data_IF_569252083900
#
_entry.id   IF_569252083900
#
_cell.length_a   1.000
_cell.length_b   1.000
_cell.length_c   1.000
_cell.angle_alpha   90.00
_cell.angle_beta   90.00
_cell.angle_gamma   90.00
#
_symmetry.space_group_name_H-M   'P 1'
#
loop_
_entity.id
_entity.type
_entity.pdbx_description
1 polymer ?
#
# COMPACT_ATOMS: atom_id res chain seq x y z
N UNK A 1 -2.14 18.93 43.13
CA UNK A 1 -3.03 19.38 42.20
C UNK A 1 -4.30 18.54 41.86
N UNK A 2 -5.55 19.12 41.90
CA UNK A 2 -6.58 18.49 41.49
C UNK A 2 -6.91 18.34 40.08
N UNK A 3 -7.20 16.81 39.48
CA UNK A 3 -7.57 16.59 38.28
C UNK A 3 -8.73 17.32 37.49
N UNK A 4 -7.93 18.43 36.37
CA UNK A 4 -9.75 19.51 35.78
C UNK A 4 -10.37 18.39 35.65
N UNK A 5 -11.13 19.23 36.04
CA UNK A 5 -12.67 18.19 35.49
C UNK A 5 -13.18 17.96 33.94
N UNK A 6 -13.14 17.48 33.29
CA UNK A 6 -13.52 17.00 32.38
C UNK A 6 -14.80 18.13 31.20
N UNK A 7 -14.24 18.74 30.51
CA UNK A 7 -15.15 19.81 30.03
C UNK A 7 -16.52 19.17 29.90
N UNK A 8 -17.73 19.87 29.78
CA UNK A 8 -19.31 19.60 29.39
C UNK A 8 -19.08 18.94 28.58
N UNK A 9 -18.36 19.45 27.01
CA UNK A 9 -18.19 18.90 25.86
C UNK A 9 -17.57 17.33 25.34
N UNK A 10 -16.43 17.41 26.71
CA UNK A 10 -16.07 15.80 26.60
C UNK A 10 -16.63 14.25 26.91
N UNK A 11 -17.55 15.04 28.37
CA UNK A 11 -18.50 14.65 28.43
C UNK A 11 -19.55 13.63 27.93
N UNK A 12 -19.93 14.47 26.93
CA UNK A 12 -21.34 14.26 26.22
C UNK A 12 -21.21 13.60 24.67
N UNK A 13 -19.43 13.26 23.94
CA UNK A 13 -19.13 12.55 23.20
C UNK A 13 -19.66 11.00 22.86
N UNK A 14 -19.72 10.61 23.93
CA UNK A 14 -20.36 8.91 23.51
C UNK A 14 -21.71 9.42 23.40
N UNK A 15 -22.58 9.97 23.17
CA UNK A 15 -24.12 10.88 23.24
C UNK A 15 -23.85 11.01 21.48
N UNK A 16 -23.24 10.94 20.94
CA UNK A 16 -23.00 11.77 19.53
C UNK A 16 -24.12 11.24 18.45
N UNK A 17 -24.76 12.00 17.71
CA UNK A 17 -26.18 11.87 17.09
C UNK A 17 -27.41 11.57 17.68
N UNK A 18 -27.20 12.21 18.88
CA UNK A 18 -28.85 11.97 20.45
C UNK A 18 -28.92 13.25 20.32
N UNK A 19 -30.40 13.21 20.91
CA UNK A 19 -30.43 14.38 22.01
C UNK A 19 -30.09 13.76 23.32
N UNK A 20 -29.64 14.67 24.03
CA UNK A 20 -29.36 14.67 25.70
C UNK A 20 -30.36 15.23 25.91
N UNK A 21 -30.82 14.98 27.48
CA UNK A 21 -31.47 15.79 28.55
C UNK A 21 -30.52 15.87 29.47
N UNK A 22 -30.48 17.21 30.01
CA UNK A 22 -29.27 17.83 30.86
C UNK A 22 -30.22 18.71 32.11
N UNK A 23 -29.88 18.55 33.57
CA UNK A 23 -30.34 18.84 34.65
C UNK A 23 -28.69 19.97 35.08
N UNK A 24 -29.17 21.12 35.50
CA UNK A 24 -28.18 22.06 35.90
C UNK A 24 -26.77 21.25 35.16
N UNK A 25 -26.61 21.26 33.65
CA UNK A 25 -24.97 21.05 32.88
C UNK A 25 -24.89 19.16 33.32
N UNK A 26 -25.79 18.67 34.05
CA UNK A 26 -25.57 17.19 33.87
C UNK A 26 -26.57 16.18 33.67
N UNK A 27 -25.80 15.18 32.23
CA UNK A 27 -26.43 14.08 32.09
C UNK A 27 -27.67 13.30 32.17
N UNK A 28 -28.41 12.99 31.81
CA UNK A 28 -29.76 12.59 32.84
C UNK A 28 -29.82 11.19 31.65
N UNK A 29 -30.58 11.45 30.52
CA UNK A 29 -30.83 10.90 29.66
C UNK A 29 -30.71 11.30 28.09
N UNK A 30 -31.43 10.20 27.23
CA UNK A 30 -30.68 10.69 25.91
C UNK A 30 -32.62 9.86 24.88
N UNK A 31 -32.26 10.27 23.62
CA UNK A 31 -33.27 9.64 22.78
C UNK A 31 -32.99 10.25 21.85
N UNK A 32 -33.33 8.95 20.46
CA UNK A 32 -32.96 9.83 18.84
C UNK A 32 -34.12 10.87 18.55
N UNK A 33 -34.98 11.08 19.16
CA UNK A 33 -35.92 12.60 18.88
C UNK A 33 -36.04 13.61 20.45
N UNK A 34 -35.87 14.99 20.74
CA UNK A 34 -36.00 15.34 21.69
C UNK A 34 -37.03 15.25 22.55
N UNK A 35 -38.47 14.49 22.17
CA UNK A 35 -39.75 13.96 22.84
C UNK A 35 -39.05 12.72 23.19
N UNK A 36 -38.29 11.85 22.72
CA UNK A 36 -37.84 10.72 23.12
C UNK A 36 -36.71 10.93 24.59
N UNK A 37 -36.11 11.84 24.43
CA UNK A 37 -34.87 12.17 25.67
C UNK A 37 -35.31 13.25 26.36
N UNK A 38 -37.05 13.86 26.60
CA UNK A 38 -37.38 14.45 27.27
C UNK A 38 -38.52 13.71 28.30
N UNK A 39 -38.77 12.41 27.77
CA UNK A 39 -39.85 11.70 27.80
C UNK A 39 -38.77 10.43 29.30
N UNK A 40 -37.89 10.06 28.27
CA UNK A 40 -36.40 9.57 29.25
C UNK A 40 -36.02 9.89 30.43
N UNK A 41 -35.96 11.09 30.68
CA UNK A 41 -35.57 12.25 31.43
C UNK A 41 -36.34 12.49 32.42
N UNK A 42 -37.14 12.44 32.26
CA UNK A 42 -39.18 12.63 33.41
C UNK A 42 -39.10 11.54 34.08
N UNK A 43 -39.14 10.33 33.37
CA UNK A 43 -38.63 8.64 34.08
C UNK A 43 -38.12 8.93 35.18
N UNK A 44 -36.90 9.63 34.94
CA UNK A 44 -35.78 9.36 36.01
C UNK A 44 -36.06 11.06 37.21
N UNK A 45 -36.39 12.11 36.58
CA UNK A 45 -36.43 13.46 37.48
C UNK A 45 -37.76 14.31 36.49
N UNK A 46 -38.72 13.98 37.09
CA UNK A 46 -40.14 14.12 37.26
C UNK A 46 -40.42 15.77 37.68
N UNK A 47 -39.72 16.36 38.03
CA UNK A 47 -39.82 17.90 39.04
C UNK A 47 -38.65 18.93 38.64
N UNK A 48 -37.76 18.42 37.96
CA UNK A 48 -36.36 19.73 37.49
C UNK A 48 -36.43 19.75 36.14
N UNK A 49 -36.01 21.23 35.89
CA UNK A 49 -35.72 21.55 34.82
C UNK A 49 -34.91 21.07 33.83
N UNK A 50 -35.72 20.18 32.41
CA UNK A 50 -34.62 19.62 32.01
C UNK A 50 -34.29 20.61 30.70
N UNK A 51 -32.72 20.54 30.41
CA UNK A 51 -32.64 21.54 29.09
C UNK A 51 -32.81 20.33 27.86
N UNK A 52 -32.91 20.26 27.01
CA UNK A 52 -32.55 19.56 26.08
C UNK A 52 -31.85 20.11 24.88
N UNK A 53 -30.51 19.28 24.56
CA UNK A 53 -29.42 19.47 23.49
C UNK A 53 -29.43 18.49 22.18
N UNK A 54 -29.31 18.59 21.11
CA UNK A 54 -28.74 17.73 20.59
C UNK A 54 -27.11 17.97 20.13
N UNK A 55 -26.63 16.18 20.20
CA UNK A 55 -25.53 16.14 20.37
C UNK A 55 -24.89 15.91 18.60
N UNK A 56 -24.62 17.00 17.91
CA UNK A 56 -24.55 16.87 16.40
C UNK A 56 -23.00 15.49 16.40
N UNK A 57 -23.62 14.39 15.84
CA UNK A 57 -22.16 13.97 15.04
C UNK A 57 -21.23 14.68 14.63
N UNK A 58 -19.79 14.95 15.32
CA UNK A 58 -18.53 15.29 14.98
C UNK A 58 -18.14 14.15 14.01
N UNK A 59 -18.73 13.90 13.18
CA UNK A 59 -17.78 13.09 12.20
C UNK A 59 -16.38 14.42 11.26
N UNK A 60 -16.18 14.00 12.44
CA UNK A 60 -14.54 14.73 12.24
C UNK A 60 -13.64 13.83 11.73
N UNK A 61 -13.84 13.74 10.53
CA UNK A 61 -12.63 12.98 9.73
C UNK A 61 -11.63 12.68 10.05
N UNK A 62 -10.38 12.07 10.90
CA UNK A 62 -9.41 12.23 11.59
C UNK A 62 -8.37 12.58 10.40
N UNK A 63 -8.21 13.91 10.09
CA UNK A 63 -7.61 14.73 9.40
C UNK A 63 -5.98 14.66 10.39
N UNK A 64 -4.98 14.94 9.74
CA UNK A 64 -4.01 15.89 10.40
C UNK A 64 -3.85 16.98 10.87
N UNK A 65 -3.61 17.53 12.29
CA UNK A 65 -3.45 18.64 12.64
C UNK A 65 -2.76 19.54 11.43
N UNK A 66 -2.03 19.16 10.94
CA UNK A 66 -1.32 19.85 9.74
C UNK A 66 -2.38 20.64 8.80
N UNK A 67 -3.20 19.94 8.54
CA UNK A 67 -4.84 20.48 7.83
C UNK A 67 -5.16 21.70 8.32
N UNK A 68 -5.51 22.06 9.70
CA UNK A 68 -5.59 23.45 10.23
C UNK A 68 -4.73 23.86 10.35
N UNK A 69 -3.46 23.96 10.65
CA UNK A 69 -2.20 24.65 10.24
C UNK A 69 -2.26 25.48 8.85
N UNK A 70 -2.66 24.60 7.71
CA UNK A 70 -2.65 24.84 6.22
C UNK A 70 -3.41 25.62 6.48
N UNK A 71 -4.77 25.08 6.98
CA UNK A 71 -5.84 26.59 6.72
C UNK A 71 -6.01 27.80 7.37
N UNK A 72 -4.89 28.09 8.25
CA UNK A 72 -4.66 29.02 9.36
C UNK A 72 -4.13 29.80 8.16
N UNK A 73 -3.29 29.63 7.09
CA UNK A 73 -2.28 30.58 6.55
C UNK A 73 -2.93 30.41 4.80
N UNK A 74 -3.95 30.20 4.73
CA UNK A 74 -4.55 30.52 3.65
C UNK A 74 -5.46 31.48 3.48
N UNK A 75 -5.34 32.53 2.57
CA UNK A 75 -6.38 34.00 2.13
C UNK A 75 -7.80 33.39 2.47
N UNK A 76 -8.25 34.40 2.45
CA UNK A 76 -10.01 34.24 3.01
C UNK A 76 -10.56 34.18 1.48
N UNK A 77 -9.76 34.62 -0.29
CA UNK A 77 -10.57 34.54 -0.95
C UNK A 77 -10.40 33.37 -1.86
N UNK A 78 -9.56 32.56 -1.29
CA UNK A 78 -8.87 31.13 -1.98
C UNK A 78 -9.85 30.00 -1.36
N UNK A 79 -10.47 29.44 -2.75
CA UNK A 79 -11.45 27.78 -2.74
C UNK A 79 -10.06 27.10 -2.75
N UNK A 80 -9.99 26.00 -1.70
CA UNK A 80 -8.92 24.53 -1.67
C UNK A 80 -10.05 23.72 -1.23
N UNK A 81 -9.69 22.58 -2.24
CA UNK A 81 -10.19 21.18 -1.44
C UNK A 81 -9.18 20.18 -1.22
N UNK A 82 -9.43 19.55 0.10
CA UNK A 82 -8.32 18.50 0.18
C UNK A 82 -9.21 17.32 -0.69
N UNK A 83 -8.73 16.34 -1.60
CA UNK A 83 -8.77 15.31 -2.37
C UNK A 83 -8.13 14.18 -2.03
N UNK A 84 -8.79 12.85 -2.94
CA UNK A 84 -7.99 11.74 -3.45
C UNK A 84 -8.13 10.90 -2.27
N UNK A 85 -6.70 10.31 -1.94
CA UNK A 85 -6.37 9.44 -0.97
C UNK A 85 -6.63 9.78 0.74
N UNK A 86 -6.31 10.80 1.07
CA UNK A 86 -6.46 11.56 2.42
C UNK A 86 -7.88 11.56 2.65
N UNK A 87 -8.69 12.30 2.18
CA UNK A 87 -10.52 11.87 2.06
C UNK A 87 -10.40 10.27 2.23
N UNK A 88 -10.43 9.49 1.24
CA UNK A 88 -10.63 8.02 1.74
C UNK A 88 -10.42 7.58 2.58
N UNK A 89 -9.21 7.73 2.62
CA UNK A 89 -8.27 6.70 4.38
C UNK A 89 -9.03 7.31 5.64
N UNK A 90 -9.47 8.46 5.76
CA UNK A 90 -10.22 9.28 6.68
C UNK A 90 -11.37 8.72 6.58
N UNK A 91 -12.27 8.23 5.64
CA UNK A 91 -13.83 7.63 5.14
C UNK A 91 -13.51 6.23 6.11
N UNK A 92 -12.34 6.13 6.55
CA UNK A 92 -12.30 4.80 7.01
C UNK A 92 -11.31 4.93 8.43
N UNK A 93 -11.54 5.74 8.91
CA UNK A 93 -11.19 5.90 10.10
C UNK A 93 -9.40 6.00 10.72
N UNK A 94 -8.55 6.28 8.92
CA UNK A 94 -7.23 6.37 9.26
C UNK A 94 -6.77 8.10 8.74
N UNK A 95 -5.66 8.34 9.45
CA UNK A 95 -4.84 9.22 9.18
C UNK A 95 -4.33 9.26 8.18
N UNK A 96 -4.01 10.04 6.68
CA UNK A 96 -3.21 10.14 5.93
C UNK A 96 -1.89 11.06 6.14
N UNK A 97 -0.31 10.81 5.92
CA UNK A 97 0.50 11.69 5.76
C UNK A 97 0.60 12.02 4.16
N UNK A 98 0.20 11.62 3.13
CA UNK A 98 -0.15 12.35 1.43
C UNK A 98 -1.30 13.15 1.82
N UNK A 99 -1.46 14.33 1.29
CA UNK A 99 -2.34 14.80 1.37
C UNK A 99 -2.33 16.11 -0.02
N UNK A 100 -3.32 15.04 -0.89
CA UNK A 100 -3.52 16.24 -1.92
C UNK A 100 -4.84 17.33 -2.12
N UNK A 101 -4.31 18.13 -2.23
CA UNK A 101 -4.68 19.67 -2.43
C UNK A 101 -5.36 19.82 -4.15
N UNK A 102 -6.78 20.56 -4.22
CA UNK A 102 -6.93 21.01 -5.60
C UNK A 102 -7.26 22.20 -5.33
N UNK A 103 -6.52 23.20 -5.74
CA UNK A 103 -6.89 24.55 -5.57
C UNK A 103 -6.81 25.68 -6.52
N UNK A 104 -8.12 26.42 -6.38
CA UNK A 104 -8.84 27.34 -7.93
C UNK A 104 -7.53 28.79 -7.45
N UNK A 105 -7.16 28.84 -8.66
CA UNK A 105 -6.21 29.90 -9.14
C UNK A 105 -4.83 29.09 -9.66
N UNK A 106 -3.57 29.89 -8.72
CA UNK A 106 -2.35 29.32 -8.85
C UNK A 106 -1.72 28.69 -7.60
N UNK A 107 -1.62 27.58 -7.92
CA UNK A 107 -1.40 26.07 -7.27
C UNK A 107 -0.10 26.27 -6.45
N UNK A 108 0.68 26.52 -7.80
CA UNK A 108 2.50 26.96 -7.16
C UNK A 108 2.69 27.88 -6.21
N UNK A 109 2.23 29.03 -6.25
CA UNK A 109 2.40 29.87 -5.70
C UNK A 109 1.36 29.66 -4.61
N UNK A 110 0.52 29.15 -4.15
CA UNK A 110 -0.73 28.80 -2.51
C UNK A 110 0.65 27.57 -1.91
N UNK A 111 1.32 26.70 -2.68
CA UNK A 111 2.17 25.73 -2.90
C UNK A 111 3.49 26.48 -1.88
N UNK A 112 4.46 27.21 -2.42
CA UNK A 112 5.38 28.32 -1.95
C UNK A 112 4.81 28.74 -0.49
N UNK A 113 4.15 29.71 -0.23
CA UNK A 113 3.04 30.24 0.42
C UNK A 113 2.68 29.82 1.97
N UNK A 114 2.42 28.06 1.77
CA UNK A 114 2.26 27.49 3.02
C UNK A 114 3.37 26.51 3.03
N UNK A 115 4.22 26.68 2.35
CA UNK A 115 5.80 25.88 2.48
C UNK A 115 6.57 26.82 3.39
N UNK A 116 6.58 27.95 2.79
CA UNK A 116 7.40 29.38 3.46
C UNK A 116 6.88 29.69 4.74
N UNK A 117 5.55 29.32 5.34
CA UNK A 117 4.75 29.86 6.11
C UNK A 117 5.36 28.40 7.43
N UNK A 118 5.56 27.39 6.92
CA UNK A 118 5.44 26.31 7.71
C UNK A 118 7.00 25.44 7.84
N UNK A 119 7.66 26.62 7.22
CA UNK A 119 9.32 26.41 7.24
C UNK A 119 9.21 25.25 6.88
N UNK A 120 8.52 24.43 5.58
CA UNK A 120 8.68 23.21 4.91
C UNK A 120 9.56 23.75 3.59
N UNK A 121 10.17 22.21 3.40
CA UNK A 121 10.59 22.09 1.69
C UNK A 121 9.49 22.52 0.61
N UNK A 122 9.84 22.70 -0.31
CA UNK A 122 9.31 22.81 -1.37
C UNK A 122 10.01 22.75 -2.75
N UNK A 123 9.17 22.10 -3.58
CA UNK A 123 9.47 21.70 -4.54
C UNK A 123 7.81 21.76 -6.34
N UNK A 124 8.83 22.46 -7.06
CA UNK A 124 7.93 22.60 -7.78
C UNK A 124 7.56 21.35 -8.48
N UNK A 125 6.37 20.94 -9.43
CA UNK A 125 5.65 19.69 -10.15
C UNK A 125 5.84 20.19 -11.17
N UNK A 126 6.55 19.68 -11.95
CA UNK A 126 6.71 19.81 -13.95
C UNK A 126 6.66 21.24 -14.38
N UNK A 127 7.49 21.79 -14.87
CA UNK A 127 6.94 23.27 -15.83
C UNK A 127 5.75 23.57 -16.47
N UNK A 128 5.54 22.33 -16.68
CA UNK A 128 3.84 22.37 -17.82
C UNK A 128 2.78 22.27 -16.46
N UNK A 129 2.36 21.64 -15.77
CA UNK A 129 1.62 21.92 -14.91
C UNK A 129 1.81 22.88 -13.67
N UNK A 130 0.54 23.45 -14.00
CA UNK A 130 0.00 24.05 -12.17
C UNK A 130 -0.08 23.21 -10.90
N UNK A 131 0.99 22.96 -10.29
CA UNK A 131 1.47 22.14 -9.24
C UNK A 131 2.81 22.29 -8.53
N UNK A 132 2.79 21.94 -7.38
CA UNK A 132 3.70 22.26 -6.64
C UNK A 132 3.33 20.79 -5.27
N UNK A 133 4.70 20.71 -4.66
CA UNK A 133 4.98 19.72 -3.76
C UNK A 133 5.44 20.22 -2.24
N UNK A 134 5.19 20.29 -1.39
CA UNK A 134 5.87 20.61 0.00
C UNK A 134 5.68 19.26 1.19
N UNK A 135 7.06 19.53 0.95
CA UNK A 135 7.33 18.09 2.07
C UNK A 135 7.80 18.92 4.02
N UNK A 136 6.66 17.86 4.84
CA UNK A 136 7.37 18.46 5.93
C UNK A 136 7.79 17.62 6.20
N UNK A 137 8.61 17.53 7.69
CA UNK A 137 9.57 16.19 8.62
C UNK A 137 8.83 16.80 9.93
N UNK A 138 7.88 16.20 10.64
CA UNK A 138 7.56 16.34 11.67
C UNK A 138 7.48 14.93 12.91
N UNK A 139 8.03 15.11 13.96
CA UNK A 139 7.72 13.82 15.10
C UNK A 139 8.01 12.20 14.68
N UNK A 140 9.03 12.27 13.63
CA UNK A 140 9.56 11.29 13.13
C UNK A 140 8.57 10.87 11.54
N UNK A 141 7.91 11.52 11.54
CA UNK A 141 6.17 11.62 10.22
C UNK A 141 7.06 12.46 8.90
N UNK A 142 6.74 11.81 7.57
CA UNK A 142 7.43 12.66 6.94
C UNK A 142 6.00 13.14 6.20
N UNK A 143 5.74 13.78 5.91
CA UNK A 143 4.51 14.85 5.24
C UNK A 143 4.80 15.23 3.72
N UNK A 144 4.08 14.72 2.87
CA UNK A 144 4.01 15.06 1.43
C UNK A 144 2.33 15.83 1.22
N UNK A 145 2.48 16.78 0.83
CA UNK A 145 1.47 17.41 0.64
C UNK A 145 1.50 18.26 -1.18
N UNK A 146 0.96 18.09 -1.82
CA UNK A 146 0.53 18.67 -3.47
C UNK A 146 -0.40 19.56 -3.33
N UNK A 147 -0.29 20.27 -4.29
CA UNK A 147 -1.30 21.16 -4.64
C UNK A 147 -1.34 21.55 -5.75
N UNK A 148 -2.27 21.20 -6.54
CA UNK A 148 -2.56 21.14 -8.10
C UNK A 148 -3.74 21.91 -8.10
N UNK A 149 -3.33 22.69 -9.28
CA UNK A 149 -4.43 23.92 -10.04
C UNK A 149 -5.88 23.08 -10.62
N UNK A 150 -7.18 23.46 -10.22
CA UNK A 150 -7.93 23.05 -10.37
C UNK A 150 -8.51 22.79 -11.77
N UNK A 151 -9.17 21.65 -12.49
CA UNK A 151 -9.78 21.66 -13.75
C UNK A 151 -10.44 22.88 -13.77
N UNK A 152 -10.08 23.45 -15.73
CA UNK A 152 -10.94 25.06 -15.80
C UNK A 152 -12.08 24.53 -16.00
N UNK A 153 -13.24 23.54 -15.76
CA UNK A 153 -14.20 23.42 -15.58
C UNK A 153 -14.66 23.20 -14.08
N UNK A 154 -14.12 23.34 -13.26
CA UNK A 154 -14.51 23.18 -11.82
C UNK A 154 -14.45 22.05 -11.20
N UNK A 155 -14.55 21.70 -9.80
CA UNK A 155 -14.19 20.72 -9.35
C UNK A 155 -15.12 19.49 -9.60
N UNK A 156 -15.92 19.50 -10.15
CA UNK A 156 -16.78 18.74 -10.30
C UNK A 156 -15.84 17.32 -11.89
N UNK A 157 -15.37 18.33 -12.57
CA UNK A 157 -14.42 17.67 -13.66
C UNK A 157 -13.31 17.76 -13.71
N UNK A 158 -12.51 17.91 -12.41
CA UNK A 158 -11.58 17.40 -11.46
C UNK A 158 -11.76 15.87 -11.18
N UNK A 159 -12.83 15.95 -10.92
CA UNK A 159 -13.00 14.51 -9.80
C UNK A 159 -13.70 13.45 -10.59
N UNK A 160 -14.33 13.87 -11.95
CA UNK A 160 -14.59 12.85 -13.21
C UNK A 160 -13.37 12.51 -13.80
N UNK A 161 -12.25 13.12 -14.37
CA UNK A 161 -10.85 13.08 -14.56
C UNK A 161 -9.78 12.16 -14.19
N UNK A 162 -10.29 12.08 -12.48
CA UNK A 162 -9.19 10.99 -11.97
C UNK A 162 -9.82 9.22 -12.06
N UNK A 163 -9.01 8.64 -11.30
CA UNK A 163 -8.93 7.30 -11.74
C UNK A 163 -10.21 6.50 -11.29
N UNK A 164 -10.36 6.74 -10.17
CA UNK A 164 -11.33 5.52 -9.32
C UNK A 164 -12.53 6.41 -8.39
N UNK A 165 -13.76 5.93 -8.49
CA UNK A 165 -14.56 7.19 -7.44
C UNK A 165 -14.32 7.19 -6.02
N UNK A 166 -13.00 5.96 -5.53
CA UNK A 166 -13.08 6.10 -4.11
C UNK A 166 -12.00 7.40 -4.05
N UNK A 167 -11.23 7.45 -5.21
CA UNK A 167 -10.16 8.61 -5.16
C UNK A 167 -10.47 10.16 -5.48
N UNK A 168 -11.99 9.73 -5.79
CA UNK A 168 -12.76 11.10 -6.41
C UNK A 168 -13.78 11.55 -5.70
N UNK A 169 -13.10 11.83 -4.25
CA UNK A 169 -14.20 12.54 -2.75
C UNK A 169 -13.24 13.33 -2.60
N UNK A 170 -13.75 14.64 -2.18
CA UNK A 170 -13.36 16.11 -1.90
C UNK A 170 -13.84 16.57 -0.70
N UNK A 171 -12.97 17.51 0.09
CA UNK A 171 -14.17 18.09 1.54
C UNK A 171 -13.22 19.91 1.02
N UNK A 172 -13.97 20.49 0.99
CA UNK A 172 -13.62 22.04 1.32
C UNK A 172 -12.91 21.75 2.75
N UNK A 173 -11.71 22.50 2.70
CA UNK A 173 -11.03 22.55 3.91
C UNK A 173 -11.02 23.61 4.95
N UNK A 174 -11.91 24.43 4.73
CA UNK A 174 -12.84 25.09 5.45
C UNK A 174 -14.18 24.80 5.96
N UNK A 175 -14.57 23.59 5.51
CA UNK A 175 -16.25 22.85 5.75
C UNK A 175 -15.96 21.61 5.89
N UNK A 176 -14.78 20.47 6.61
CA UNK A 176 -14.18 19.52 6.24
C UNK A 176 -15.16 18.51 6.16
N UNK A 177 -16.54 18.76 7.18
CA UNK A 177 -17.31 17.94 7.23
C UNK A 177 -18.06 18.06 6.23
N UNK A 178 -18.36 18.69 4.94
CA UNK A 178 -19.20 18.33 3.92
C UNK A 178 -18.19 17.75 2.63
N UNK A 179 -18.67 16.50 2.33
CA UNK A 179 -18.24 15.53 1.94
C UNK A 179 -18.69 16.16 0.29
N UNK A 180 -17.77 16.44 -0.68
CA UNK A 180 -18.43 16.00 -2.27
C UNK A 180 -17.95 15.18 -2.87
N UNK A 181 -18.83 14.09 -3.54
CA UNK A 181 -18.83 13.14 -4.12
C UNK A 181 -19.80 13.05 -5.08
N UNK A 182 -19.45 13.40 -6.21
CA UNK A 182 -20.12 13.11 -7.00
C UNK A 182 -20.35 12.18 -8.10
N UNK A 183 -19.76 10.85 -7.84
CA UNK A 183 -19.51 10.20 -8.05
C UNK A 183 -20.40 8.70 -7.49
N UNK A 184 -20.28 8.93 -6.26
CA UNK A 184 -20.57 8.12 -5.02
C UNK A 184 -19.33 7.40 -4.62
N UNK A 185 -18.17 7.82 -4.65
CA UNK A 185 -16.89 7.12 -4.29
C UNK A 185 -17.01 6.46 -2.83
N UNK A 186 -18.05 7.15 -2.07
CA UNK A 186 -17.86 6.66 -0.40
C UNK A 186 -19.03 5.50 -0.27
N UNK A 187 -19.77 5.68 -1.20
CA UNK A 187 -21.18 4.68 -1.20
C UNK A 187 -20.44 3.45 -1.69
N UNK A 188 -19.07 3.22 -2.82
CA UNK A 188 -18.54 2.10 -3.50
C UNK A 188 -17.73 2.23 -1.94
N UNK A 189 -16.89 2.78 -1.82
CA UNK A 189 -15.88 2.08 -0.13
C UNK A 189 -16.61 1.31 0.44
N UNK A 190 -17.91 1.84 0.74
CA UNK A 190 -18.83 0.98 2.09
C UNK A 190 -19.22 -0.21 1.44
N UNK A 191 -19.56 -0.23 0.19
CA UNK A 191 -19.73 -1.04 -0.18
C UNK A 191 -18.48 -2.32 -0.82
N UNK A 192 -17.31 -2.13 -1.18
CA UNK A 192 -16.02 -2.94 -1.15
C UNK A 192 -16.16 -3.04 -2.26
N UNK A 193 -16.11 -2.03 -3.20
CA UNK A 193 -16.45 -2.17 -4.57
C UNK A 193 -15.63 -0.91 -5.03
N UNK A 194 -14.65 -1.44 -6.27
CA UNK A 194 -13.83 -0.53 -6.55
C UNK A 194 -14.35 -0.34 -8.43
N UNK A 195 -14.81 1.25 -8.62
CA UNK A 195 -15.29 1.98 -9.54
C UNK A 195 -14.21 2.89 -10.21
N UNK A 196 -14.14 2.81 -11.45
CA UNK A 196 -14.08 3.76 -12.66
C UNK A 196 -14.37 4.95 -12.55
N UNK A 197 -13.98 6.43 -12.69
CA UNK A 197 -14.68 7.56 -12.41
C UNK A 197 -15.74 7.80 -13.83
N UNK A 198 -15.01 7.09 -15.04
CA UNK A 198 -15.56 7.27 -16.20
C UNK A 198 -15.33 6.02 -17.22
N UNK A 199 -15.64 5.67 -17.81
CA UNK A 199 -16.28 4.69 -19.47
C UNK A 199 -14.79 4.49 -20.03
N UNK A 200 -13.54 5.70 -20.11
CA UNK A 200 -12.73 6.13 -20.48
C UNK A 200 -11.46 6.01 -19.61
N UNK A 201 -11.75 6.06 -18.36
CA UNK A 201 -10.67 6.51 -17.28
C UNK A 201 -9.21 5.54 -17.23
N UNK A 202 -9.93 4.43 -17.61
CA UNK A 202 -8.75 3.31 -17.73
C UNK A 202 -7.80 3.37 -18.91
N UNK A 203 -8.54 3.87 -19.82
CA UNK A 203 -8.10 4.11 -21.27
C UNK A 203 -7.43 4.90 -21.26
N UNK A 204 -7.57 6.12 -21.05
CA UNK A 204 -7.17 7.19 -21.25
C UNK A 204 -5.45 7.19 -20.06
N UNK A 205 -5.44 6.46 -19.56
CA UNK A 205 -4.45 6.48 -18.42
C UNK A 205 -4.11 5.08 -18.83
N UNK A 206 -3.70 3.60 -18.98
CA UNK A 206 -3.64 2.69 -18.71
C UNK A 206 -2.96 2.20 -17.92
N UNK A 207 -1.79 2.51 -17.04
CA UNK A 207 -1.14 2.53 -15.29
C UNK A 207 -2.36 2.27 -14.54
N UNK A 208 -3.56 2.93 -14.78
CA UNK A 208 -4.36 2.88 -13.89
C UNK A 208 -5.09 1.34 -14.39
N UNK A 209 -4.80 0.34 -15.05
CA UNK A 209 -4.82 -1.00 -14.49
C UNK A 209 -4.32 -1.30 -13.67
N UNK A 210 -2.55 -1.38 -12.80
CA UNK A 210 -1.82 -1.50 -11.89
C UNK A 210 -2.37 -1.05 -10.57
N UNK A 211 -2.63 0.48 -11.22
CA UNK A 211 -2.85 0.53 -9.82
C UNK A 211 -4.44 0.37 -9.28
N UNK A 212 -5.00 -0.30 -10.34
CA UNK A 212 -6.45 -0.79 -9.80
C UNK A 212 -6.52 -2.21 -8.98
N UNK A 213 -5.50 -2.90 -9.77
CA UNK A 213 -5.30 -4.30 -8.80
C UNK A 213 -4.42 -3.70 -7.09
N UNK A 214 -3.60 -2.80 -7.43
CA UNK A 214 -2.90 -2.29 -5.72
C UNK A 214 -3.76 -2.05 -5.29
N UNK A 215 -4.87 -1.04 -5.32
CA UNK A 215 -5.91 -0.52 -4.89
C UNK A 215 -6.57 -1.61 -4.24
N UNK A 216 -7.40 -2.59 -5.53
CA UNK A 216 -8.15 -3.42 -4.88
C UNK A 216 -7.49 -4.45 -3.81
N UNK A 217 -6.30 -4.88 -3.71
CA UNK A 217 -5.48 -5.66 -2.72
C UNK A 217 -5.48 -4.69 -1.35
N UNK A 218 -5.08 -3.53 -1.51
CA UNK A 218 -4.75 -2.97 -0.18
C UNK A 218 -5.86 -2.58 0.22
N UNK A 219 -6.90 -2.53 -0.02
CA UNK A 219 -7.91 -1.84 0.39
C UNK A 219 -8.92 -3.13 0.28
N UNK A 220 -9.37 -4.33 0.13
CA UNK A 220 -9.97 -5.41 0.33
C UNK A 220 -11.11 -5.28 -0.54
N UNK A 221 -11.17 -4.60 -1.69
CA UNK A 221 -11.95 -4.05 -2.74
C UNK A 221 -12.50 -5.03 -3.79
N UNK A 222 -13.41 -5.68 -4.63
CA UNK A 222 -13.80 -6.00 -5.47
C UNK A 222 -13.94 -5.29 -6.78
N UNK A 223 -13.29 -5.31 -7.80
CA UNK A 223 -13.30 -4.35 -9.25
C UNK A 223 -14.62 -4.79 -9.81
N UNK A 224 -15.28 -3.93 -9.72
CA UNK A 224 -16.51 -3.91 -11.02
C UNK A 224 -16.20 -4.42 -12.14
N UNK A 225 -17.48 -5.11 -12.58
CA UNK A 225 -17.61 -6.02 -13.57
C UNK A 225 -17.19 -4.62 -15.05
N UNK A 226 -17.89 -3.22 -14.73
CA UNK A 226 -17.62 -2.49 -15.91
C UNK A 226 -15.87 -2.14 -15.87
N UNK A 227 -15.38 -1.47 -14.83
CA UNK A 227 -13.62 -1.09 -14.41
C UNK A 227 -12.72 -2.70 -14.92
N UNK A 228 -13.35 -4.05 -14.45
CA UNK A 228 -13.00 -4.99 -15.18
C UNK A 228 -12.81 -4.98 -16.55
N UNK A 229 -14.18 -4.54 -17.27
CA UNK A 229 -14.07 -4.25 -18.56
C UNK A 229 -13.02 -3.51 -19.49
N UNK A 230 -13.02 -2.75 -19.07
CA UNK A 230 -12.07 -1.27 -19.17
C UNK A 230 -10.68 -1.69 -19.06
N UNK A 231 -10.47 -2.11 -18.02
CA UNK A 231 -9.02 -2.76 -17.70
C UNK A 231 -8.25 -3.91 -18.88
N UNK A 232 -9.83 -4.58 -18.97
CA UNK A 232 -9.11 -5.80 -20.52
C UNK A 232 -9.15 -5.08 -21.56
N UNK A 233 -9.38 -4.04 -21.91
CA UNK A 233 -9.39 -3.17 -23.07
C UNK A 233 -7.95 -2.58 -22.83
N UNK A 234 -7.86 -1.90 -21.85
CA UNK A 234 -6.47 -1.34 -21.74
C UNK A 234 -5.17 -1.77 -21.53
N UNK A 235 -5.20 -3.72 -21.68
CA UNK A 235 -4.04 -4.37 -22.03
C UNK A 235 -2.93 -4.18 -22.75
N UNK A 236 -3.33 -3.37 -24.21
CA UNK A 236 -2.32 -3.61 -25.20
C UNK A 236 -2.02 -2.06 -25.46
N UNK A 237 -2.23 -0.89 -24.62
CA UNK A 237 -2.31 0.26 -24.45
C UNK A 237 -0.71 0.32 -22.87
N UNK A 238 -0.82 -0.77 -22.25
CA UNK A 238 0.08 -0.81 -21.48
C UNK A 238 1.42 -0.11 -22.14
N UNK A 239 1.87 -0.87 -22.98
CA UNK A 239 3.23 -0.37 -24.23
C UNK A 239 3.32 0.86 -24.42
N UNK A 240 2.37 1.97 -24.18
CA UNK A 240 2.22 3.28 -24.17
C UNK A 240 2.84 4.03 -23.02
N UNK A 241 2.34 3.39 -21.74
CA UNK A 241 3.06 3.60 -20.78
C UNK A 241 4.85 3.76 -20.65
N UNK A 242 5.26 4.86 -19.61
CA UNK A 242 6.60 5.34 -19.49
C UNK A 242 6.93 3.80 -18.59
N UNK A 243 8.21 3.61 -18.84
CA UNK A 243 9.09 2.34 -18.01
C UNK A 243 8.48 3.04 -16.39
N UNK A 244 9.07 4.29 -15.93
CA UNK A 244 8.74 4.44 -14.44
C UNK A 244 7.61 4.43 -14.22
N UNK A 245 6.37 5.04 -14.99
CA UNK A 245 5.46 4.81 -14.15
C UNK A 245 5.01 3.65 -14.23
N UNK A 246 5.05 2.32 -15.19
CA UNK A 246 5.03 0.79 -14.69
C UNK A 246 5.90 0.63 -13.59
N UNK A 247 6.96 1.00 -13.20
CA UNK A 247 8.09 0.26 -12.01
C UNK A 247 7.34 0.95 -10.68
N UNK A 248 6.84 2.04 -10.70
CA UNK A 248 6.22 2.73 -9.91
C UNK A 248 5.51 2.09 -9.27
N UNK A 249 4.35 1.96 -9.99
CA UNK A 249 3.28 0.88 -9.82
C UNK A 249 3.61 -0.73 -9.35
N UNK A 250 4.36 -1.43 -10.18
CA UNK A 250 4.79 -2.22 -10.14
C UNK A 250 5.39 -2.96 -8.23
N UNK A 251 6.15 -2.07 -8.43
CA UNK A 251 7.23 -1.78 -6.64
C UNK A 251 6.36 -1.76 -5.93
N UNK A 252 5.01 -0.53 -6.06
CA UNK A 252 4.24 -0.54 -4.63
C UNK A 252 3.17 -1.97 -4.85
N UNK A 253 3.00 -2.63 -5.77
CA UNK A 253 2.67 -3.91 -6.14
C UNK A 253 3.40 -4.47 -5.20
N UNK A 254 4.32 -5.13 -5.48
CA UNK A 254 5.95 -6.26 -4.82
C UNK A 254 6.08 -6.01 -3.64
N UNK A 255 5.91 -4.81 -3.00
CA UNK A 255 6.29 -4.28 -1.71
C UNK A 255 4.83 -4.16 -0.47
N UNK A 256 3.52 -4.35 -1.37
CA UNK A 256 2.47 -4.46 -0.28
C UNK A 256 2.01 -5.58 0.02
N UNK A 257 0.56 -5.24 0.36
CA UNK A 257 0.15 -6.79 0.81
C UNK A 257 -0.79 -7.74 -0.57
N UNK A 258 -0.77 -8.84 -0.23
CA UNK A 258 -0.82 -9.88 -0.93
C UNK A 258 -0.13 -9.90 -2.71
N UNK A 259 0.97 -9.75 -2.56
CA UNK A 259 1.59 -9.76 -3.83
C UNK A 259 1.45 -10.88 -4.98
N UNK A 260 1.30 -12.19 -4.63
CA UNK A 260 1.07 -13.10 -4.99
C UNK A 260 -0.19 -13.27 -5.79
N UNK A 261 -1.00 -12.85 -5.41
CA UNK A 261 -2.51 -12.81 -5.07
C UNK A 261 -2.17 -11.74 -6.84
N UNK A 262 -1.85 -10.52 -6.31
CA UNK A 262 -1.72 -9.13 -7.57
C UNK A 262 -1.19 -9.72 -8.72
N UNK A 263 0.01 -10.23 -8.59
CA UNK A 263 0.63 -10.54 -9.78
C UNK A 263 -0.19 -11.74 -10.40
N UNK A 264 -0.87 -13.15 -10.10
CA UNK A 264 -2.00 -13.61 -10.65
C UNK A 264 -3.47 -13.46 -11.28
N UNK A 265 -3.84 -11.75 -10.40
CA UNK A 265 -4.65 -11.11 -10.83
C UNK A 265 -4.22 -10.56 -12.29
N UNK A 266 -2.78 -9.83 -12.48
CA UNK A 266 -2.51 -9.47 -13.30
C UNK A 266 -2.50 -10.21 -15.13
N UNK A 267 -1.39 -11.43 -14.38
CA UNK A 267 -1.68 -12.97 -15.55
C UNK A 267 -2.85 -13.27 -15.85
N UNK A 268 -4.10 -13.34 -14.80
CA UNK A 268 -5.30 -13.51 -15.85
C UNK A 268 -5.92 -12.81 -16.39
N UNK A 269 -5.07 -11.55 -16.21
CA UNK A 269 -5.93 -9.88 -16.69
C UNK A 269 -4.97 -10.29 -18.30
N UNK A 270 -3.83 -11.21 -18.24
CA UNK A 270 -2.83 -10.98 -19.08
C UNK A 270 -2.49 -9.44 -19.78
N UNK A 271 -1.94 -8.81 -18.47
CA UNK A 271 -1.29 -7.81 -18.02
C UNK A 271 0.19 -7.80 -17.79
N UNK A 272 0.57 -9.71 -17.20
CA UNK A 272 1.82 -9.42 -16.39
C UNK A 272 2.65 -9.58 -17.96
N UNK A 273 2.87 -9.79 -19.32
CA UNK A 273 3.12 -9.49 -20.26
C UNK A 273 3.88 -8.69 -20.23
N UNK A 274 3.11 -7.59 -20.66
CA UNK A 274 3.43 -6.44 -20.40
C UNK A 274 4.49 -5.58 -19.43
N UNK A 275 4.33 -6.05 -18.63
CA UNK A 275 5.17 -5.29 -17.26
C UNK A 275 6.48 -6.43 -16.91
N UNK A 276 6.35 -7.51 -16.93
CA UNK A 276 7.52 -9.11 -16.80
C UNK A 276 7.45 -10.05 -17.62
N UNK A 277 7.74 -9.59 -18.76
CA UNK A 277 7.35 -10.12 -20.38
C UNK A 277 8.08 -11.83 -20.24
N UNK A 278 8.78 -11.87 -19.14
CA UNK A 278 9.96 -13.09 -19.02
C UNK A 278 9.44 -14.08 -18.17
N UNK A 279 8.25 -14.09 -17.33
CA UNK A 279 7.80 -14.68 -16.79
C UNK A 279 6.68 -15.73 -17.15
N UNK A 280 6.38 -15.32 -18.62
CA UNK A 280 5.64 -16.57 -19.45
C UNK A 280 6.33 -17.56 -20.15
N UNK A 281 8.09 -17.41 -19.75
CA UNK A 281 8.35 -18.99 -20.14
C UNK A 281 8.29 -20.03 -19.15
N UNK A 282 7.84 -19.27 -17.76
CA UNK A 282 7.95 -20.08 -16.52
C UNK A 282 6.61 -20.94 -16.87
N UNK A 283 5.56 -20.91 -17.43
CA UNK A 283 4.44 -21.60 -17.39
C UNK A 283 4.63 -22.69 -17.92
N UNK A 284 4.29 -23.61 -17.74
CA UNK A 284 4.04 -25.07 -17.85
C UNK A 284 5.38 -25.59 -17.60
N UNK A 285 6.07 -25.65 -17.22
CA UNK A 285 7.61 -25.68 -17.00
C UNK A 285 7.77 -26.78 -16.04
N UNK A 286 7.66 -28.03 -16.10
CA UNK A 286 7.91 -29.06 -14.89
C UNK A 286 8.78 -29.34 -14.04
N UNK A 287 8.82 -29.57 -13.34
CA UNK A 287 10.32 -29.58 -12.36
C UNK A 287 9.98 -30.94 -11.76
N UNK A 288 11.45 -31.74 -11.54
CA UNK A 288 11.79 -33.10 -10.55
C UNK A 288 10.90 -32.82 -8.91
N UNK A 289 10.78 -33.62 -8.57
CA UNK A 289 10.80 -33.96 -6.77
C UNK A 289 11.90 -33.54 -6.43
N UNK A 290 11.72 -32.65 -5.47
CA UNK A 290 10.54 -32.68 -4.20
C UNK A 290 9.27 -31.68 -4.98
N UNK A 291 9.92 -31.08 -6.03
CA UNK A 291 8.75 -29.77 -6.56
C UNK A 291 7.30 -30.32 -6.59
N UNK A 292 6.08 -29.99 -6.21
CA UNK A 292 4.95 -29.98 -6.54
C UNK A 292 4.18 -29.57 -7.40
N UNK A 293 4.90 -28.35 -7.56
CA UNK A 293 4.38 -27.45 -8.54
C UNK A 293 5.06 -26.90 -9.89
N UNK A 294 4.98 -26.83 -10.70
CA UNK A 294 5.19 -26.13 -12.32
C UNK A 294 6.14 -25.10 -11.80
N UNK A 295 7.23 -24.57 -12.65
CA UNK A 295 7.90 -23.09 -12.08
C UNK A 295 7.22 -22.09 -12.00
N UNK A 296 6.14 -21.90 -12.76
CA UNK A 296 5.13 -20.55 -12.26
C UNK A 296 4.54 -20.53 -11.07
N UNK A 297 3.53 -21.45 -11.35
CA UNK A 297 2.91 -21.82 -9.71
C UNK A 297 3.71 -22.02 -8.47
N UNK A 298 5.08 -22.79 -8.82
CA UNK A 298 6.25 -22.33 -7.49
C UNK A 298 6.40 -20.89 -6.95
N UNK A 299 6.62 -20.50 -8.13
CA UNK A 299 6.82 -18.92 -8.08
C UNK A 299 6.46 -18.50 -7.66
N UNK A 300 4.93 -18.71 -7.83
CA UNK A 300 3.67 -17.43 -7.36
C UNK A 300 3.93 -17.92 -5.66
N UNK A 301 3.69 -19.34 -5.18
CA UNK A 301 4.06 -20.13 -4.15
C UNK A 301 4.98 -19.74 -3.69
N UNK A 302 6.28 -19.16 -3.58
CA UNK A 302 7.46 -19.05 -2.92
C UNK A 302 7.48 -17.17 -2.76
N UNK A 303 6.75 -16.81 -3.72
CA UNK A 303 6.04 -15.48 -2.83
C UNK A 303 5.02 -15.11 -1.94
N UNK A 304 4.21 -16.24 -2.05
CA UNK A 304 3.41 -16.21 -1.08
C UNK A 304 3.53 -16.45 0.11
N UNK A 305 4.65 -17.66 0.87
CA UNK A 305 5.72 -17.83 1.81
C UNK A 305 6.21 -16.97 2.19
N UNK A 306 6.69 -16.49 1.62
CA UNK A 306 7.61 -14.79 1.52
C UNK A 306 7.05 -14.24 2.60
N UNK A 307 5.94 -13.71 1.62
CA UNK A 307 4.60 -12.43 2.47
C UNK A 307 4.39 -13.30 3.99
N UNK A 308 4.27 -14.41 3.90
CA UNK A 308 3.81 -15.14 5.25
C UNK A 308 4.89 -14.79 6.04
N UNK A 309 5.97 -15.07 5.81
CA UNK A 309 7.24 -15.34 6.70
C UNK A 309 7.29 -14.00 6.95
N UNK A 310 7.40 -13.07 6.33
CA UNK A 310 7.93 -11.72 6.81
C UNK A 310 7.02 -11.25 7.46
N UNK A 311 5.49 -11.41 7.31
CA UNK A 311 4.20 -11.04 8.18
C UNK A 311 4.50 -11.48 9.81
N UNK A 312 4.50 -12.74 9.78
CA UNK A 312 5.08 -13.75 10.78
C UNK A 312 6.18 -13.19 11.52
N UNK A 313 7.66 -12.33 10.62
CA UNK A 313 8.44 -11.59 11.06
C UNK A 313 8.03 -10.05 11.52
N UNK A 314 7.17 -9.64 11.35
CA UNK A 314 6.55 -8.22 11.66
C UNK A 314 6.77 -7.85 12.95
N UNK A 315 6.87 -6.36 12.98
CA UNK A 315 6.42 -5.73 14.31
C UNK A 315 5.23 -6.07 15.09
N UNK A 316 3.86 -6.58 14.00
CA UNK A 316 2.43 -6.52 13.88
C UNK A 316 2.06 -7.74 14.17
N UNK A 317 3.44 -8.62 14.64
CA UNK A 317 2.81 -9.89 14.86
C UNK A 317 1.89 -10.26 15.92
N UNK A 318 0.73 -11.02 15.50
CA UNK A 318 -0.35 -11.47 15.89
C UNK A 318 0.11 -13.66 16.12
N UNK A 319 0.12 -14.08 17.33
CA UNK A 319 0.15 -14.97 18.08
C UNK A 319 -0.98 -15.99 17.72
N UNK A 320 -1.89 -15.43 17.55
CA UNK A 320 -2.85 -16.23 17.31
C UNK A 320 -3.08 -16.66 15.55
N UNK A 321 -2.93 -15.19 14.64
CA UNK A 321 -3.05 -15.65 13.06
C UNK A 321 -1.66 -16.69 12.88
N UNK A 322 -0.28 -16.88 13.80
CA UNK A 322 0.63 -17.24 13.74
C UNK A 322 1.14 -18.91 14.13
N UNK A 323 0.16 -19.24 14.96
CA UNK A 323 -0.30 -20.70 15.55
C UNK A 323 -0.98 -21.51 14.26
N UNK A 324 -1.51 -21.37 13.79
CA UNK A 324 -2.10 -21.83 12.74
C UNK A 324 -1.49 -23.12 11.69
N UNK A 325 0.01 -22.76 12.29
CA UNK A 325 1.12 -22.84 11.12
C UNK A 325 2.68 -23.36 11.68
N UNK A 326 2.78 -24.45 12.04
CA UNK A 326 4.10 -24.96 12.99
C UNK A 326 5.28 -24.88 11.89
N UNK A 327 5.41 -24.47 11.25
CA UNK A 327 6.43 -24.00 10.32
C UNK A 327 6.53 -23.07 10.03
N UNK A 328 5.84 -21.58 10.71
CA UNK A 328 6.02 -20.32 10.61
C UNK A 328 6.38 -20.37 12.09
N UNK A 329 5.63 -20.63 13.08
CA UNK A 329 6.03 -21.16 14.87
C UNK A 329 7.40 -21.05 14.66
N UNK A 330 8.08 -21.55 14.33
CA UNK A 330 9.16 -22.49 14.00
C UNK A 330 10.05 -21.42 13.93
N UNK A 331 9.74 -20.75 12.26
CA UNK A 331 10.32 -19.54 12.22
C UNK A 331 10.27 -18.39 13.13
N UNK A 332 9.60 -18.42 13.40
CA UNK A 332 9.41 -16.92 14.19
C UNK A 332 9.89 -17.53 15.93
N UNK A 333 10.21 -18.84 16.71
CA UNK A 333 11.37 -18.94 17.51
C UNK A 333 12.49 -18.85 17.56
N UNK A 334 12.49 -19.20 16.35
CA UNK A 334 14.54 -18.75 15.88
C UNK A 334 14.48 -17.37 15.39
N UNK A 335 13.87 -16.82 14.69
CA UNK A 335 14.37 -15.71 14.23
C UNK A 335 13.53 -14.43 14.80
N UNK A 336 12.53 -14.76 15.57
CA UNK A 336 11.99 -13.57 16.30
C UNK A 336 12.58 -12.36 17.01
N UNK A 337 13.16 -13.08 17.67
CA UNK A 337 14.15 -11.96 18.53
C UNK A 337 15.07 -10.99 17.09
N UNK A 338 14.75 -11.00 15.89
CA UNK A 338 15.69 -10.24 14.87
C UNK A 338 14.45 -9.22 13.97
N UNK A 339 13.33 -9.26 14.86
CA UNK A 339 11.85 -8.68 14.19
C UNK A 339 12.81 -7.17 14.21
N UNK A 340 12.60 -6.43 14.16
CA UNK A 340 13.14 -5.32 14.31
C UNK A 340 14.39 -4.76 13.51
N UNK A 341 15.13 -5.56 13.48
CA UNK A 341 16.16 -5.40 12.42
C UNK A 341 15.70 -5.93 11.04
N UNK A 342 15.05 -6.95 11.22
CA UNK A 342 14.46 -6.69 10.15
C UNK A 342 13.12 -6.32 9.13
N UNK A 343 12.70 -5.60 10.17
CA UNK A 343 11.76 -4.40 9.62
C UNK A 343 12.43 -3.34 9.87
N UNK A 344 13.50 -2.48 10.31
CA UNK A 344 14.34 -1.91 9.57
C UNK A 344 15.30 -1.98 8.54
N UNK A 345 15.75 -3.08 8.39
CA UNK A 345 16.87 -3.71 7.11
C UNK A 345 15.53 -3.81 5.63
N UNK A 346 14.61 -3.69 5.87
CA UNK A 346 13.23 -3.94 4.71
C UNK A 346 12.40 -2.92 4.93
N UNK A 347 12.54 -1.75 5.31
CA UNK A 347 12.06 -0.64 5.09
C UNK A 347 13.01 0.48 4.67
N UNK A 348 14.16 0.13 4.44
CA UNK A 348 14.72 0.80 3.70
C UNK A 348 14.20 1.75 2.11
N UNK A 349 14.25 2.68 2.12
CA UNK A 349 13.78 2.89 0.70
C UNK A 349 15.17 3.70 -0.18
N UNK A 350 15.38 2.68 -1.12
CA UNK A 350 16.82 3.43 -1.83
C UNK A 350 16.85 4.18 -2.84
N UNK A 351 15.77 4.21 -3.13
CA UNK A 351 15.14 5.35 -4.00
C UNK A 351 13.90 5.68 -3.58
N UNK A 352 13.42 6.95 -4.09
CA UNK A 352 11.99 7.39 -3.73
C UNK A 352 10.93 6.06 -4.14
N UNK A 353 9.84 6.07 -3.15
CA UNK A 353 8.70 4.59 -3.67
C UNK A 353 9.56 3.32 -4.27
N UNK A 354 10.93 3.27 -4.07
CA UNK A 354 11.02 1.80 -4.22
C UNK A 354 11.88 1.20 -2.64
N UNK A 355 11.19 -0.02 -2.04
CA UNK A 355 11.61 -0.02 -0.82
C UNK A 355 12.53 -1.45 -0.71
N UNK A 356 13.18 -1.59 -0.07
CA UNK A 356 13.86 -2.91 -0.08
C UNK A 356 12.69 -4.41 -0.37
N UNK A 357 11.97 -4.00 0.82
CA UNK A 357 10.86 -4.92 0.54
C UNK A 357 10.37 -5.77 -1.08
N UNK A 358 10.18 -4.51 -1.76
CA UNK A 358 9.76 -4.93 -3.25
C UNK A 358 10.69 -5.19 -4.01
N UNK A 359 11.95 -4.75 -3.29
CA UNK A 359 13.38 -5.18 -4.22
C UNK A 359 13.06 -6.81 -4.22
N UNK A 360 12.99 -7.39 -2.77
CA UNK A 360 13.13 -9.34 -2.32
C UNK A 360 11.74 -9.32 -3.32
N UNK A 361 11.03 -8.65 -3.27
CA UNK A 361 9.63 -9.45 -3.91
C UNK A 361 9.60 -9.49 -5.64
N UNK A 362 11.06 -8.14 -6.26
CA UNK A 362 11.21 -8.41 -7.49
C UNK A 362 11.98 -9.88 -7.56
N UNK A 363 12.93 -9.85 -6.65
CA UNK A 363 13.92 -11.23 -6.48
C UNK A 363 13.40 -12.36 -6.51
N UNK A 364 11.99 -12.91 -6.09
CA UNK A 364 11.13 -14.04 -5.26
C UNK A 364 10.66 -14.26 -6.52
N UNK A 365 10.51 -13.11 -7.68
CA UNK A 365 9.73 -13.61 -9.00
C UNK A 365 10.69 -13.94 -10.10
N UNK A 366 12.12 -13.16 -9.97
CA UNK A 366 12.65 -13.61 -10.63
C UNK A 366 13.84 -14.91 -10.53
N UNK A 367 14.04 -15.72 -9.04
CA UNK A 367 14.39 -16.36 -9.01
C UNK A 367 14.88 -17.12 -9.42
N UNK A 368 14.03 -18.18 -10.06
CA UNK A 368 14.60 -19.38 -11.00
C UNK A 368 13.82 -18.60 -12.52
N UNK A 369 13.73 -17.42 -12.97
CA UNK A 369 13.35 -16.99 -13.98
C UNK A 369 14.33 -17.86 -15.15
N UNK A 370 15.45 -18.52 -15.39
CA UNK A 370 15.88 -19.42 -16.24
C UNK A 370 16.28 -20.59 -16.41
N UNK A 371 15.04 -21.38 -15.45
CA UNK A 371 14.95 -22.66 -15.19
C UNK A 371 14.95 -23.02 -16.91
N UNK A 372 13.66 -22.51 -17.69
CA UNK A 372 12.89 -22.86 -19.12
C UNK A 372 14.71 -22.82 -19.86
N UNK A 373 15.46 -21.72 -19.95
CA UNK A 373 16.26 -22.15 -20.65
C UNK A 373 17.42 -22.57 -20.38
N UNK A 374 17.66 -23.26 -19.05
CA UNK A 374 19.17 -24.08 -18.55
C UNK A 374 18.25 -25.44 -18.63
N UNK A 375 17.31 -25.99 -19.17
CA UNK A 375 16.73 -27.18 -18.44
C UNK A 375 17.19 -28.58 -19.73
N UNK A 376 17.89 -29.26 -18.38
CA UNK A 376 18.38 -30.76 -19.28
C UNK A 376 17.88 -31.77 -18.30
N UNK A 377 17.57 -32.94 -19.29
CA UNK A 377 17.42 -34.23 -18.81
C UNK A 377 18.52 -35.20 -17.95
N UNK A 378 18.82 -35.69 -17.17
CA UNK A 378 19.92 -36.30 -17.16
C UNK A 378 19.67 -38.13 -17.42
N UNK A 379 20.46 -38.87 -17.52
CA UNK A 379 20.12 -40.30 -17.73
C UNK A 379 19.08 -41.16 -17.42
N UNK A 380 18.96 -40.15 -15.68
CA UNK A 380 17.81 -41.35 -14.82
C UNK A 380 16.37 -40.66 -14.95
N UNK A 381 16.24 -39.83 -16.34
CA UNK A 381 15.37 -39.03 -16.19
C UNK A 381 15.35 -37.75 -16.01
N UNK A 382 15.61 -37.77 -14.52
CA UNK A 382 15.24 -36.32 -13.80
C UNK A 382 15.93 -35.12 -14.68
N UNK A 383 15.12 -34.10 -14.02
CA UNK A 383 15.32 -32.67 -14.59
C UNK A 383 15.81 -31.77 -13.40
N UNK A 384 17.37 -31.49 -14.57
CA UNK A 384 18.08 -30.34 -14.03
C UNK A 384 18.34 -29.05 -15.01
N UNK A 385 18.83 -27.88 -13.88
CA UNK A 385 18.55 -26.47 -14.18
C UNK A 385 19.94 -25.94 -14.09
N UNK A 386 21.32 -26.66 -14.58
CA UNK A 386 22.06 -26.38 -14.47
C UNK A 386 22.56 -24.56 -14.41
N UNK A 387 23.30 -23.52 -13.65
CA UNK A 387 23.29 -22.42 -14.18
C UNK A 387 21.91 -21.43 -14.58
N UNK A 388 20.69 -21.69 -14.03
CA UNK A 388 20.29 -20.59 -14.28
C UNK A 388 20.24 -19.75 -13.08
N UNK A 389 20.73 -19.79 -11.88
CA UNK A 389 21.44 -18.63 -10.70
C UNK A 389 21.96 -17.47 -11.56
N UNK A 390 23.05 -17.97 -12.51
CA UNK A 390 23.73 -16.80 -13.27
C UNK A 390 23.40 -16.64 -14.32
N UNK A 391 22.21 -17.08 -14.84
CA UNK A 391 21.52 -16.86 -16.44
C UNK A 391 20.13 -15.63 -15.77
N UNK A 392 19.89 -16.36 -14.46
CA UNK A 392 18.70 -15.58 -13.59
C UNK A 392 18.95 -14.08 -13.56
N UNK A 393 20.53 -14.16 -13.02
CA UNK A 393 20.89 -12.46 -12.40
C UNK A 393 20.99 -11.87 -13.43
N UNK A 394 20.85 -12.35 -14.75
CA UNK A 394 21.55 -11.77 -16.10
C UNK A 394 19.95 -11.31 -16.17
N UNK A 395 19.08 -12.37 -16.44
CA UNK A 395 17.65 -11.65 -17.12
C UNK A 395 17.60 -10.43 -16.21
N UNK A 396 17.37 -10.81 -14.94
CA UNK A 396 16.49 -9.59 -14.11
C UNK A 396 17.59 -8.30 -14.06
N UNK A 397 18.69 -8.18 -14.23
CA UNK A 397 19.37 -7.04 -14.48
C UNK A 397 18.92 -6.47 -16.10
N UNK A 398 19.13 -7.32 -16.85
CA UNK A 398 18.20 -6.65 -18.11
C UNK A 398 16.90 -6.01 -18.11
N UNK A 399 16.00 -6.69 -17.38
CA UNK A 399 14.25 -6.27 -17.19
C UNK A 399 14.42 -5.14 -15.94
N UNK A 400 15.39 -4.92 -15.04
CA UNK A 400 15.79 -3.91 -14.02
C UNK A 400 16.02 -2.59 -15.25
N UNK A 401 16.70 -2.70 -15.80
CA UNK A 401 17.69 -1.61 -16.66
C UNK A 401 16.76 -1.60 -17.27
N UNK A 402 15.68 -1.43 -18.34
CA UNK A 402 14.79 -1.49 -19.32
C UNK A 402 13.47 -0.85 -18.02
N UNK A 403 13.67 -1.21 -17.16
CA UNK A 403 12.48 -0.27 -16.11
C UNK A 403 13.31 0.95 -15.04
N UNK A 404 14.84 1.32 -15.93
CA UNK A 404 14.90 2.38 -15.67
C UNK A 404 15.39 2.17 -13.83
N UNK A 405 15.82 1.31 -13.37
CA UNK A 405 16.50 1.05 -11.97
C UNK A 405 17.46 1.67 -11.99
N UNK A 406 17.69 1.71 -10.57
CA UNK A 406 19.34 1.97 -10.32
C UNK A 406 20.05 1.26 -10.46
N UNK A 407 21.63 1.44 -11.10
CA UNK A 407 22.62 0.73 -10.73
C UNK A 407 22.83 -0.32 -9.22
N UNK A 408 22.64 0.24 -7.86
CA UNK A 408 22.43 0.06 -7.07
C UNK A 408 21.36 -1.34 -6.41
N UNK A 409 20.23 -0.81 -6.81
CA UNK A 409 18.95 -1.80 -7.00
C UNK A 409 19.17 -2.92 -7.85
N UNK A 410 19.38 -2.61 -8.99
CA UNK A 410 19.77 -3.64 -9.80
C UNK A 410 20.85 -4.68 -9.13
N UNK A 411 21.96 -4.43 -8.19
CA UNK A 411 23.44 -4.97 -7.96
C UNK A 411 22.71 -5.83 -6.53
N UNK A 412 21.42 -5.04 -5.88
CA UNK A 412 21.08 -5.82 -4.73
C UNK A 412 19.99 -6.95 -5.40
N UNK A 413 19.47 -7.03 -6.16
CA UNK A 413 18.36 -8.02 -6.94
C UNK A 413 19.55 -9.25 -7.63
N UNK A 414 19.88 -8.63 -8.38
CA UNK A 414 21.47 -9.90 -8.95
C UNK A 414 21.95 -10.32 -7.81
N UNK A 415 22.54 -9.85 -6.78
CA UNK A 415 23.21 -10.87 -5.51
C UNK A 415 22.04 -11.71 -4.83
N UNK A 416 20.64 -11.36 -4.96
CA UNK A 416 19.62 -12.36 -4.60
C UNK A 416 20.16 -13.53 -5.11
N UNK A 417 19.26 -13.32 -6.80
CA UNK A 417 18.97 -14.05 -7.72
C UNK A 417 20.09 -14.82 -7.41
N UNK A 418 21.25 -14.40 -7.90
CA UNK A 418 22.47 -14.99 -8.33
C UNK A 418 22.78 -16.65 -6.98
N UNK A 419 22.35 -15.95 -5.76
CA UNK A 419 22.89 -16.80 -4.67
C UNK A 419 21.34 -17.47 -3.91
N UNK A 420 20.71 -17.32 -4.03
CA UNK A 420 18.89 -17.61 -3.94
C UNK A 420 19.09 -19.44 -3.18
N UNK A 421 20.02 -20.17 -3.87
CA UNK A 421 19.81 -21.59 -3.64
C UNK A 421 21.14 -21.63 -2.58
N UNK A 422 21.78 -20.85 -1.90
CA UNK A 422 22.96 -21.24 -0.92
C UNK A 422 23.10 -21.70 -0.07
N UNK A 423 22.44 -20.88 0.68
CA UNK A 423 21.39 -21.23 2.13
C UNK A 423 21.16 -22.62 2.23
N UNK A 424 20.46 -23.13 1.45
CA UNK A 424 20.19 -24.55 1.18
C UNK A 424 20.90 -25.75 1.03
N UNK A 425 21.53 -25.17 -0.25
CA UNK A 425 23.25 -25.75 -0.40
C UNK A 425 24.03 -26.10 0.76
N UNK A 426 23.73 -24.87 1.47
CA UNK A 426 24.71 -25.33 3.06
C UNK A 426 24.03 -25.73 3.80
N UNK A 427 22.52 -26.26 3.94
CA UNK A 427 22.01 -26.88 4.95
C UNK A 427 21.62 -27.88 4.27
N UNK A 428 22.10 -28.78 3.13
CA UNK A 428 21.61 -29.79 2.49
C UNK A 428 22.07 -31.40 3.63
N UNK A 429 23.32 -31.39 4.22
CA UNK A 429 23.93 -32.35 5.16
C UNK A 429 22.95 -32.56 6.22
N UNK A 430 22.20 -31.60 6.23
CA UNK A 430 21.59 -31.50 8.07
C UNK A 430 22.23 -31.44 9.29
N UNK A 431 23.99 -30.51 8.73
CA UNK A 431 24.91 -30.25 9.64
C UNK A 431 24.82 -29.33 9.20
N UNK A 432 24.84 -28.30 10.90
CA UNK A 432 25.26 -26.97 10.73
C UNK A 432 26.45 -26.25 9.87
N UNK A 433 26.11 -25.33 8.99
CA UNK A 433 27.78 -24.60 8.43
C UNK A 433 28.23 -24.33 9.25
N UNK A 434 29.70 -24.69 8.73
CA UNK A 434 31.00 -24.10 9.33
C UNK A 434 30.77 -22.05 9.27
N UNK A 435 31.81 -22.02 10.31
CA UNK A 435 31.57 -20.39 10.15
C UNK A 435 32.33 -19.79 9.60
N UNK A 436 33.70 -20.44 8.94
CA UNK A 436 33.94 -20.07 7.44
C UNK A 436 32.99 -20.27 6.10
N UNK A 437 31.97 -21.19 6.40
CA UNK A 437 31.34 -21.22 5.12
C UNK A 437 30.13 -19.92 5.36
N UNK A 438 29.48 -20.04 6.50
CA UNK A 438 28.89 -18.36 6.74
C UNK A 438 29.55 -17.48 6.26
N UNK A 439 30.66 -17.07 6.81
CA UNK A 439 31.10 -16.03 6.31
C UNK A 439 31.47 -15.84 5.06
N UNK A 440 31.94 -16.99 4.34
CA UNK A 440 31.99 -16.49 2.76
C UNK A 440 31.02 -16.24 2.01
N UNK A 441 29.63 -16.72 2.63
CA UNK A 441 28.19 -15.96 2.31
C UNK A 441 27.75 -14.43 2.22
N UNK A 442 28.57 -14.61 3.61
CA UNK A 442 28.03 -12.79 3.61
C UNK A 442 28.87 -11.96 3.27
N UNK A 443 30.66 -12.30 3.23
CA UNK A 443 31.50 -11.52 2.16
C UNK A 443 31.07 -11.40 0.38
N UNK A 444 30.20 -12.60 0.22
CA UNK A 444 30.05 -12.45 -1.22
C UNK A 444 28.83 -11.70 -1.22
N UNK A 445 27.27 -11.39 -0.58
CA UNK A 445 26.36 -11.27 -0.41
C UNK A 445 26.27 -9.88 -0.42
N UNK A 446 27.03 -9.45 0.60
CA UNK A 446 27.22 -8.18 1.49
C UNK A 446 25.88 -8.48 2.22
N UNK A 447 25.36 -6.90 2.23
CA UNK A 447 23.98 -6.46 3.13
C UNK A 447 22.86 -6.77 2.24
N UNK A 448 22.85 -7.94 1.03
CA UNK A 448 22.15 -8.53 0.26
C UNK A 448 21.91 -10.08 0.90
N UNK A 449 22.77 -10.39 1.83
CA UNK A 449 23.08 -12.00 2.54
C UNK A 449 21.44 -12.18 3.65
N UNK A 450 21.11 -11.57 4.19
CA UNK A 450 19.69 -11.22 4.71
C UNK A 450 18.90 -11.47 4.01
N UNK A 451 18.51 -10.63 2.84
CA UNK A 451 17.42 -11.38 1.71
C UNK A 451 17.53 -12.84 1.07
N UNK A 452 18.95 -12.92 0.78
CA UNK A 452 19.39 -14.32 0.24
C UNK A 452 18.66 -15.55 1.28
N UNK A 453 19.25 -15.28 2.66
CA UNK A 453 18.58 -15.88 3.58
C UNK A 453 16.93 -16.33 3.61
N UNK A 454 16.18 -14.71 4.02
CA UNK A 454 14.93 -15.02 3.98
C UNK A 454 14.33 -15.41 2.85
N UNK A 455 14.78 -14.98 1.38
CA UNK A 455 14.50 -15.94 0.13
C UNK A 455 14.41 -17.46 0.28
N UNK A 456 15.61 -17.82 0.58
CA UNK A 456 15.41 -18.91 0.57
C UNK A 456 14.71 -20.18 1.15
N UNK A 457 14.56 -19.11 2.70
CA UNK A 457 13.57 -20.35 3.57
C UNK A 457 12.29 -20.09 3.16
N UNK A 458 11.67 -19.11 2.40
CA UNK A 458 10.51 -18.91 1.54
C UNK A 458 10.78 -19.80 0.31
N UNK A 459 11.68 -20.10 -0.16
CA UNK A 459 11.64 -21.12 -1.22
C UNK A 459 11.58 -22.44 -1.13
N UNK A 460 12.15 -22.72 -0.08
CA UNK A 460 11.48 -24.40 0.84
C UNK A 460 10.77 -24.38 1.00
N UNK A 461 9.99 -23.35 1.60
CA UNK A 461 8.57 -23.54 2.00
C UNK A 461 7.64 -24.03 0.93
N UNK A 462 7.97 -23.62 -0.10
CA UNK A 462 7.15 -23.29 -1.38
C UNK A 462 7.61 -24.69 -1.91
N UNK A 463 8.75 -25.47 -1.82
CA UNK A 463 9.17 -26.57 -2.66
C UNK A 463 7.98 -27.74 -2.22
N UNK A 464 7.81 -27.89 -1.24
CA UNK A 464 7.07 -29.26 -0.83
C UNK A 464 5.36 -29.01 -0.66
N UNK A 465 4.78 -27.60 -0.76
CA UNK A 465 3.44 -27.58 -1.53
C UNK A 465 2.74 -26.83 0.15
N UNK A 466 1.52 -27.17 0.28
CA UNK A 466 0.69 -27.03 1.42
C UNK A 466 1.11 -28.21 2.49
#
# INVERSE_FOLDING_TARGET
>A
MNPSQPSLQDSLRPYAGRWVALVDGRFVAQGGTPEQALQAARLIRSKERITLRYIPMHNTLPFPPLLHRIVQVLPDDVTMYLVGGAVRDALRGRTSHDLDFAVQGNARAMARRVADALGAAYYPLHDDIDAGRMVLQEDDQRFMVDFVGLHPQGLEADLRARDFTINAIAVDVRAPQQLLDPLGGAAALRQGELRACASTSVLDDPVRLLRAIRLAASLGLRISPDTRKQMRAAVPLLARVSPERIRFELMRILGGVQPATSLRALDMLGALAAVLPETAALKGVVQSPPHVYPVWEHTLAVVERLDALLNALGPDYDADTSANNLVLGHAVLRLGRYRQRLSEHLSVELTPDVSRRALLFLAAVYHDIAKPQTRSVDSDGRIRFFGHEEQGASIVGRRMRALHMSGEEIGIVKRIVKNHMRPLLLGYDKAMPSRRAVYRLFRQTGDAGVDVCVLSLADFLGTYGP
#
